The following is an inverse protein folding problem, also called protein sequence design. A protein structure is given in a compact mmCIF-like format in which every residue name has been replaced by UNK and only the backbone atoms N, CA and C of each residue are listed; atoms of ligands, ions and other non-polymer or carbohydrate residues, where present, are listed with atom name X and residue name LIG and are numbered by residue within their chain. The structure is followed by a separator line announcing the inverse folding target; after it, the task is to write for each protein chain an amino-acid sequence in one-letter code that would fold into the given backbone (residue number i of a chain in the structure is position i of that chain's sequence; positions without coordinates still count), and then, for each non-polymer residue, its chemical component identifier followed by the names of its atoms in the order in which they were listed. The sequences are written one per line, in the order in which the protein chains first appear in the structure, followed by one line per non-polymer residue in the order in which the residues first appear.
data_IF_590639982291
#
_entry.id   IF_590639982291
#
_cell.length_a   1.000
_cell.length_b   1.000
_cell.length_c   1.000
_cell.angle_alpha   90.00
_cell.angle_beta   90.00
_cell.angle_gamma   90.00
#
_symmetry.space_group_name_H-M   'P 1'
#
loop_
_entity.id
_entity.type
_entity.pdbx_description
1 polymer ?
#
# COMPACT_ATOMS: atom_id res chain seq x y z
N UNK A 1 -2.17 4.67 31.80
CA UNK A 1 -3.26 3.99 30.90
C UNK A 1 -2.96 2.30 30.97
N UNK A 2 -3.12 1.21 31.24
CA UNK A 2 -3.34 -0.13 31.01
C UNK A 2 -4.28 -0.40 29.73
N UNK A 3 -4.20 -0.30 28.81
CA UNK A 3 -4.67 -0.42 27.64
C UNK A 3 -4.60 -1.69 27.26
N UNK A 4 -5.10 -2.43 27.15
CA UNK A 4 -4.68 -3.81 26.77
C UNK A 4 -4.82 -4.01 25.83
N UNK A 5 -3.47 -5.16 24.93
CA UNK A 5 -3.30 -5.11 23.92
C UNK A 5 -4.20 -6.35 23.48
N UNK A 6 -5.19 -5.79 22.68
CA UNK A 6 -6.12 -7.31 21.99
C UNK A 6 -4.72 -7.60 20.98
N UNK A 7 -4.52 -8.72 20.97
CA UNK A 7 -3.85 -9.31 19.66
C UNK A 7 -5.15 -9.33 17.93
N UNK A 8 -5.22 -8.54 17.46
CA UNK A 8 -6.67 -9.09 16.22
C UNK A 8 -5.92 -9.68 15.41
N UNK A 9 -6.89 -11.20 15.36
CA UNK A 9 -6.21 -12.53 14.78
C UNK A 9 -6.71 -12.67 13.57
N UNK A 10 -6.68 -11.81 12.56
CA UNK A 10 -6.99 -11.94 11.47
C UNK A 10 -5.87 -11.68 10.53
N UNK A 11 -5.84 -11.63 9.04
CA UNK A 11 -4.75 -11.38 7.63
C UNK A 11 -5.36 -9.39 7.88
N UNK A 12 -4.32 -8.65 7.48
CA UNK A 12 -4.25 -7.44 7.09
C UNK A 12 -5.35 -7.12 6.25
N UNK A 13 -5.66 -7.85 5.17
CA UNK A 13 -6.80 -7.68 4.01
C UNK A 13 -7.75 -8.01 4.82
N UNK A 14 -8.73 -8.95 5.87
CA UNK A 14 -9.78 -8.89 5.99
C UNK A 14 -10.31 -7.87 6.76
N UNK A 15 -9.05 -7.26 7.59
CA UNK A 15 -9.46 -6.14 7.95
C UNK A 15 -10.31 -4.52 6.95
N UNK A 16 -9.71 -4.64 6.04
CA UNK A 16 -10.15 -3.85 4.50
C UNK A 16 -11.27 -4.57 4.10
N UNK A 17 -11.82 -5.49 3.86
CA UNK A 17 -12.94 -6.22 3.73
C UNK A 17 -14.17 -6.02 4.29
N UNK A 18 -13.80 -6.05 6.11
CA UNK A 18 -14.84 -6.00 7.23
C UNK A 18 -15.27 -4.27 6.82
N UNK A 19 -14.60 -3.40 6.13
CA UNK A 19 -14.78 -1.98 6.25
C UNK A 19 -15.45 -2.03 4.72
N UNK A 20 -14.90 -2.72 3.63
CA UNK A 20 -15.66 -3.06 2.15
C UNK A 20 -17.42 -3.12 3.10
N UNK A 21 -17.39 -4.22 3.81
CA UNK A 21 -18.95 -4.76 3.90
C UNK A 21 -19.70 -3.29 4.92
N UNK A 22 -19.06 -2.66 5.73
CA UNK A 22 -19.73 -1.69 6.70
C UNK A 22 -19.90 -0.22 5.72
N UNK A 23 -19.33 0.11 5.12
CA UNK A 23 -19.40 1.44 4.28
C UNK A 23 -18.79 1.24 2.67
N UNK A 24 -19.22 0.40 1.83
CA UNK A 24 -19.46 0.39 0.95
C UNK A 24 -18.97 1.72 -0.66
N UNK A 25 -20.10 2.79 -0.28
CA UNK A 25 -20.10 3.56 -1.24
C UNK A 25 -18.90 4.91 -0.54
N UNK A 26 -18.72 4.30 0.65
CA UNK A 26 -17.54 5.87 1.01
C UNK A 26 -16.50 5.80 0.24
N UNK A 27 -16.11 7.04 -0.30
CA UNK A 27 -14.66 7.00 -0.60
C UNK A 27 -13.86 6.80 0.24
N UNK A 28 -12.51 5.97 -0.55
CA UNK A 28 -11.52 5.10 0.00
C UNK A 28 -9.90 5.55 -0.45
N UNK A 29 -10.22 5.89 -1.41
CA UNK A 29 -9.05 6.64 -2.85
C UNK A 29 -9.22 8.09 -3.67
N UNK A 30 -8.86 8.49 -2.90
CA UNK A 30 -8.36 10.08 -4.21
C UNK A 30 -7.41 10.45 -4.81
N UNK A 31 -7.54 10.77 -5.87
CA UNK A 31 -6.53 11.46 -7.03
C UNK A 31 -6.67 12.40 -7.75
N UNK A 32 -6.58 13.89 -7.77
CA UNK A 32 -7.31 14.82 -8.01
C UNK A 32 -8.69 14.67 -8.14
N UNK A 33 -9.48 14.53 -8.91
CA UNK A 33 -10.89 15.02 -9.07
C UNK A 33 -11.31 13.40 -9.23
N UNK A 34 -10.63 12.59 -9.48
CA UNK A 34 -10.96 10.81 -8.93
C UNK A 34 -11.53 10.25 -8.03
N UNK A 35 -12.33 10.06 -7.73
CA UNK A 35 -12.64 8.97 -6.22
C UNK A 35 -13.17 7.63 -6.56
N UNK A 36 -12.50 6.53 -6.05
CA UNK A 36 -12.96 5.27 -5.79
C UNK A 36 -13.58 4.72 -4.35
N UNK A 37 -14.78 4.56 -5.23
CA UNK A 37 -15.40 3.67 -3.21
C UNK A 37 -14.41 2.84 -2.95
N UNK A 38 -14.91 2.37 -1.22
CA UNK A 38 -14.52 0.89 -1.00
C UNK A 38 -15.05 0.17 -2.00
N UNK A 39 -16.15 -0.35 -2.59
CA UNK A 39 -16.48 -1.13 -3.41
C UNK A 39 -16.19 -1.32 -4.68
N UNK A 40 -15.72 -0.06 -5.04
CA UNK A 40 -14.36 -0.01 -6.09
C UNK A 40 -13.48 -0.79 -6.51
N UNK A 41 -12.69 -0.18 -5.31
CA UNK A 41 -11.26 -0.96 -5.10
C UNK A 41 -11.09 -2.19 -4.68
N UNK A 42 -12.35 -2.80 -3.90
CA UNK A 42 -12.38 -3.94 -3.37
C UNK A 42 -12.53 -5.11 -4.35
N UNK A 43 -13.65 -4.48 -5.34
CA UNK A 43 -13.67 -5.28 -6.90
C UNK A 43 -12.60 -5.55 -7.99
N UNK A 44 -11.79 -4.32 -8.11
CA UNK A 44 -10.17 -4.20 -8.69
C UNK A 44 -9.53 -4.89 -8.08
N UNK A 45 -8.97 -4.77 -6.99
CA UNK A 45 -8.19 -5.65 -6.03
C UNK A 45 -8.98 -7.48 -6.21
N UNK A 46 -9.79 -7.80 -5.72
CA UNK A 46 -10.30 -8.80 -5.96
C UNK A 46 -10.21 -9.50 -7.32
N UNK A 47 -10.61 -8.57 -8.66
CA UNK A 47 -10.23 -9.50 -9.79
C UNK A 47 -8.69 -9.79 -10.04
N UNK A 48 -7.93 -8.87 -9.36
CA UNK A 48 -6.67 -8.85 -9.70
C UNK A 48 -6.11 -10.30 -9.05
N UNK A 49 -6.45 -10.20 -7.58
CA UNK A 49 -6.46 -11.39 -6.78
C UNK A 49 -6.15 -12.30 -7.33
N UNK A 50 -7.34 -12.61 -7.95
CA UNK A 50 -7.87 -13.79 -8.91
C UNK A 50 -7.27 -13.99 -9.64
N UNK A 51 -6.46 -13.30 -10.36
CA UNK A 51 -5.60 -13.35 -11.76
C UNK A 51 -4.18 -14.19 -11.20
N UNK A 52 -3.94 -13.50 -9.78
CA UNK A 52 -2.58 -13.46 -9.26
C UNK A 52 -2.84 -15.51 -8.90
N UNK A 53 -3.38 -15.58 -8.65
CA UNK A 53 -4.03 -16.88 -7.94
C UNK A 53 -4.17 -17.75 -9.04
N UNK A 54 -5.18 -17.50 -10.03
CA UNK A 54 -5.29 -18.84 -11.18
C UNK A 54 -4.19 -18.77 -12.25
N UNK A 55 -3.67 -17.79 -12.63
CA UNK A 55 -2.81 -17.63 -13.94
C UNK A 55 -1.27 -17.56 -13.61
N UNK A 56 -0.84 -17.14 -12.19
CA UNK A 56 0.64 -17.00 -11.80
C UNK A 56 0.88 -17.64 -10.33
N UNK A 57 -0.21 -18.57 -10.03
CA UNK A 57 -0.28 -19.41 -8.86
C UNK A 57 0.36 -19.32 -7.34
N UNK A 58 -0.12 -17.51 -6.79
CA UNK A 58 0.10 -16.87 -5.80
C UNK A 58 -0.66 -17.86 -4.72
N UNK A 59 0.45 -17.40 -3.52
CA UNK A 59 -0.19 -18.34 -2.96
C UNK A 59 1.14 -17.79 -1.34
N UNK A 60 0.78 -17.96 0.13
CA UNK A 60 1.97 -17.99 1.09
C UNK A 60 3.40 -18.39 0.54
N UNK A 61 3.80 -16.91 1.12
CA UNK A 61 5.50 -16.94 0.58
C UNK A 61 5.67 -16.76 -0.65
N UNK A 62 4.86 -16.87 -1.38
CA UNK A 62 4.88 -16.92 -3.09
C UNK A 62 5.38 -14.71 -3.07
N UNK A 63 6.21 -14.42 -3.80
CA UNK A 63 6.80 -13.23 -3.96
C UNK A 63 6.39 -12.39 -4.74
N UNK A 64 5.57 -10.98 -4.95
CA UNK A 64 5.28 -9.92 -5.80
C UNK A 64 5.70 -9.01 -5.93
N UNK A 65 6.62 -8.26 -6.70
CA UNK A 65 6.99 -7.29 -7.09
C UNK A 65 6.04 -6.23 -7.71
N UNK A 66 6.06 -5.28 -6.48
CA UNK A 66 5.21 -3.83 -7.00
C UNK A 66 6.33 -2.49 -7.50
N UNK A 67 6.49 -2.79 -9.14
CA UNK A 67 7.07 -1.82 -9.58
C UNK A 67 6.11 -0.56 -10.40
N UNK A 68 5.29 -0.01 -9.17
CA UNK A 68 3.91 0.88 -9.65
C UNK A 68 4.61 2.15 -9.20
N UNK A 69 4.29 3.19 -9.61
CA UNK A 69 4.50 4.31 -9.14
C UNK A 69 3.20 4.48 -8.01
N UNK A 70 3.15 5.80 -7.57
CA UNK A 70 1.90 6.73 -6.79
C UNK A 70 0.94 6.41 -7.30
N UNK A 71 -0.09 5.72 -7.38
CA UNK A 71 -1.51 5.90 -8.63
C UNK A 71 -2.59 4.91 -7.24
N UNK A 72 -3.50 4.78 -7.67
CA UNK A 72 -4.90 4.12 -7.66
C UNK A 72 -4.40 2.06 -8.05
N UNK A 73 -3.57 2.07 -9.02
CA UNK A 73 -2.74 0.95 -9.56
C UNK A 73 -2.22 0.33 -8.80
N UNK A 74 -1.60 1.35 -7.64
CA UNK A 74 -0.46 0.92 -6.72
C UNK A 74 -1.54 0.20 -5.44
N UNK A 75 -2.24 0.70 -5.04
CA UNK A 75 -3.11 0.39 -3.80
C UNK A 75 -3.98 -0.70 -4.51
N UNK A 76 -4.01 -0.98 -5.70
CA UNK A 76 -5.18 -2.11 -6.28
C UNK A 76 -4.07 -3.06 -5.92
N UNK A 77 -2.59 -3.18 -6.41
CA UNK A 77 -1.96 -4.30 -6.54
C UNK A 77 -1.52 -4.77 -5.05
N UNK A 78 -1.20 -3.51 -4.16
CA UNK A 78 -0.95 -3.97 -2.82
C UNK A 78 -1.78 -4.86 -2.76
N UNK A 79 -3.58 -4.38 -1.97
CA UNK A 79 -4.44 -5.48 -1.63
C UNK A 79 -4.49 -6.42 -2.56
N UNK A 80 -4.25 -6.35 -3.38
CA UNK A 80 -4.70 -7.81 -4.54
C UNK A 80 -3.90 -8.77 -3.92
N UNK A 81 -1.96 -8.43 -3.97
CA UNK A 81 -1.02 -9.51 -3.77
C UNK A 81 -1.64 -10.18 -2.18
N UNK A 82 -2.00 -9.00 -1.41
CA UNK A 82 -2.38 -9.44 0.04
C UNK A 82 -3.77 -10.50 -0.19
N UNK A 83 -4.52 -10.36 -0.76
CA UNK A 83 -5.39 -10.97 -1.14
C UNK A 83 -5.64 -12.02 -1.59
N UNK A 84 -4.29 -12.60 -3.00
CA UNK A 84 -4.41 -13.48 -2.90
C UNK A 84 -3.37 -14.65 -2.15
N UNK A 85 -2.36 -14.06 -0.91
CA UNK A 85 -2.35 -14.09 0.18
C UNK A 85 -0.67 -14.49 -0.14
N UNK A 86 0.06 -13.79 -1.23
CA UNK A 86 1.12 -13.53 -1.50
C UNK A 86 1.66 -12.47 -0.67
N UNK A 87 3.15 -12.13 -0.54
CA UNK A 87 3.50 -11.19 0.09
C UNK A 87 4.08 -10.05 -1.42
N UNK A 88 4.02 -8.87 -0.96
CA UNK A 88 4.36 -7.72 -1.89
C UNK A 88 5.86 -7.18 -1.85
N UNK A 89 6.40 -7.03 -2.59
CA UNK A 89 7.76 -6.15 -2.98
C UNK A 89 7.70 -4.98 -3.28
N UNK A 90 7.34 -3.43 -2.71
CA UNK A 90 7.63 -2.48 -3.18
C UNK A 90 8.56 -1.89 -4.03
N UNK A 91 8.19 -1.53 -5.04
CA UNK A 91 10.17 -1.16 -5.90
C UNK A 91 9.39 -0.09 -6.31
N UNK A 92 10.36 1.30 -5.61
CA UNK A 92 10.20 2.62 -6.35
C UNK A 92 10.48 2.75 -7.95
N UNK A 93 9.64 3.31 -9.01
CA UNK A 93 10.43 3.09 -10.31
C UNK A 93 11.04 4.52 -10.84
N UNK A 94 11.45 4.98 -9.42
CA UNK A 94 12.31 6.37 -9.63
C UNK A 94 13.57 5.64 -9.04
N UNK A 95 13.74 4.38 -8.62
CA UNK A 95 15.58 4.02 -8.57
C UNK A 95 16.26 3.74 -9.80
N UNK A 96 17.78 3.67 -9.45
CA UNK A 96 18.51 3.59 -10.46
C UNK A 96 18.12 1.87 -11.07
N UNK A 97 18.29 1.66 -12.34
CA UNK A 97 18.28 0.27 -12.66
C UNK A 97 18.76 -0.93 -11.98
N UNK A 98 19.81 -0.41 -11.22
CA UNK A 98 21.08 -1.54 -10.65
C UNK A 98 19.99 -1.70 -9.91
N UNK A 99 19.30 -0.71 -8.64
CA UNK A 99 19.39 -1.36 -7.69
C UNK A 99 17.63 -1.92 -7.79
N UNK A 100 16.45 -1.56 -9.19
CA UNK A 100 15.48 -1.95 -9.21
C UNK A 100 16.52 -3.50 -9.22
N UNK A 101 17.04 -3.76 -10.08
CA UNK A 101 17.54 -5.44 -10.38
C UNK A 101 17.78 -5.91 -9.08
N UNK A 102 18.92 -5.32 -8.49
CA UNK A 102 19.18 -5.71 -7.31
C UNK A 102 17.92 -6.33 -6.36
N UNK A 103 16.56 -5.33 -6.15
CA UNK A 103 16.09 -5.47 -4.94
C UNK A 103 15.00 -7.09 -5.89
N UNK A 104 15.08 -7.18 -7.37
CA UNK A 104 14.32 -8.26 -7.63
C UNK A 104 14.70 -9.39 -7.50
N UNK A 105 16.35 -9.34 -7.78
CA UNK A 105 16.68 -10.53 -7.55
C UNK A 105 17.10 -11.27 -6.42
N UNK A 106 17.14 -10.13 -5.58
CA UNK A 106 17.53 -10.37 -3.58
C UNK A 106 15.99 -11.14 -3.31
N UNK A 107 14.96 -10.70 -3.49
CA UNK A 107 13.97 -10.79 -3.14
C UNK A 107 13.18 -11.65 -3.72
N UNK A 108 13.97 -12.64 -4.52
CA UNK A 108 13.24 -13.94 -5.33
C UNK A 108 11.74 -13.66 -5.67
N UNK A 109 11.69 -12.43 -6.11
CA UNK A 109 10.27 -12.39 -6.68
C UNK A 109 9.50 -12.96 -8.20
N UNK A 110 8.81 -13.72 -8.10
CA UNK A 110 8.09 -14.32 -8.72
C UNK A 110 7.51 -14.12 -10.33
N UNK A 111 6.85 -12.78 -10.01
CA UNK A 111 5.92 -11.62 -10.76
C UNK A 111 6.35 -10.26 -10.66
N UNK A 112 6.30 -9.46 -11.58
CA UNK A 112 6.31 -7.99 -11.27
C UNK A 112 4.88 -7.35 -11.65
N UNK A 113 4.56 -6.63 -11.21
CA UNK A 113 3.10 -5.58 -11.40
C UNK A 113 3.81 -4.46 -11.78
N UNK A 114 3.27 -4.21 -12.82
CA UNK A 114 4.11 -2.69 -13.63
C UNK A 114 2.96 -1.87 -13.80
N UNK A 115 2.95 -0.88 -14.34
CA UNK A 115 2.14 0.17 -15.15
C UNK A 115 2.67 0.69 -16.38
N UNK A 116 1.69 1.05 -17.66
CA UNK A 116 2.44 1.13 -18.79
C UNK A 116 3.62 2.58 -18.53
N UNK A 117 3.70 3.34 -17.56
CA UNK A 117 4.32 4.30 -17.13
C UNK A 117 5.26 3.58 -16.62
N UNK A 118 5.64 2.78 -16.08
CA UNK A 118 6.57 2.04 -14.81
C UNK A 118 7.54 0.77 -15.81
N UNK A 119 6.76 0.21 -16.91
CA UNK A 119 7.13 -1.11 -17.89
C UNK A 119 8.71 -0.56 -18.37
N UNK A 120 8.65 0.19 -18.84
CA UNK A 120 10.20 0.78 -19.41
C UNK A 120 11.33 0.72 -18.66
N UNK A 121 11.20 0.40 -17.08
CA UNK A 121 12.00 0.94 -15.96
C UNK A 121 12.29 -1.09 -15.40
N UNK A 122 11.94 -2.18 -16.48
CA UNK A 122 11.90 -3.24 -15.98
C UNK A 122 13.49 -3.22 -16.47
N UNK A 123 14.59 -3.80 -15.61
CA UNK A 123 15.75 -4.52 -16.37
C UNK A 123 15.48 -5.66 -17.31
N UNK A 124 16.22 -5.02 -18.62
CA UNK A 124 16.08 -5.69 -20.02
C UNK A 124 16.29 -7.50 -19.88
N UNK A 125 17.53 -7.60 -19.17
CA UNK A 125 17.67 -9.01 -18.50
C UNK A 125 16.69 -9.73 -17.56
N UNK A 126 15.63 -9.21 -16.99
CA UNK A 126 14.89 -9.96 -16.02
C UNK A 126 14.07 -10.83 -16.96
N UNK A 127 14.39 -12.29 -16.70
CA UNK A 127 13.50 -13.36 -16.82
C UNK A 127 12.06 -13.58 -16.11
N UNK A 128 11.54 -12.83 -15.19
CA UNK A 128 11.03 -12.66 -14.23
C UNK A 128 9.35 -12.26 -15.25
N UNK A 129 8.38 -13.14 -15.33
CA UNK A 129 7.29 -12.61 -15.93
C UNK A 129 7.05 -10.98 -15.43
N UNK A 130 6.39 -10.33 -16.24
CA UNK A 130 5.36 -9.14 -16.01
C UNK A 130 3.90 -9.18 -16.51
N UNK A 131 3.29 -8.57 -15.30
CA UNK A 131 1.56 -8.52 -15.48
C UNK A 131 1.30 -6.98 -15.12
N UNK A 132 0.99 -6.27 -16.15
CA UNK A 132 0.10 -4.94 -16.47
C UNK A 132 -1.26 -4.88 -15.13
N UNK A 133 -0.95 -3.97 -14.22
CA UNK A 133 -1.36 -3.56 -13.26
C UNK A 133 -2.46 -2.74 -13.52
N UNK A 134 -2.95 -2.45 -14.65
CA UNK A 134 -3.83 -1.41 -14.88
C UNK A 134 -5.37 -1.64 -14.54
N UNK A 135 -5.89 -1.38 -13.31
CA UNK A 135 -7.28 -1.01 -13.17
C UNK A 135 -8.54 -0.93 -13.99
N UNK A 136 -8.07 0.15 -15.44
CA UNK A 136 -8.79 0.62 -15.65
C UNK A 136 -8.80 -0.21 -17.16
N UNK A 137 -7.81 -1.13 -17.46
CA UNK A 137 -8.24 -2.09 -18.45
C UNK A 137 -7.71 -3.36 -18.17
N UNK A 138 -8.01 -4.04 -16.86
CA UNK A 138 -8.30 -5.28 -16.03
C UNK A 138 -10.17 -5.68 -16.73
N UNK A 139 -10.05 -6.26 -18.14
CA UNK A 139 -11.17 -6.41 -18.68
C UNK A 139 -11.71 -7.90 -17.53
N UNK A 140 -12.47 -7.21 -16.61
CA UNK A 140 -12.91 -8.24 -15.26
C UNK A 140 -14.13 -9.14 -16.28
N UNK A 141 -13.71 -10.50 -15.95
CA UNK A 141 -14.23 -11.75 -16.53
C UNK A 141 -15.50 -11.25 -16.26
N UNK A 142 -16.93 -11.78 -16.91
CA UNK A 142 -18.26 -11.42 -16.57
C UNK A 142 -18.62 -12.53 -15.13
N UNK A 143 -17.70 -12.89 -14.36
CA UNK A 143 -17.87 -13.21 -12.78
C UNK A 143 -18.12 -12.20 -12.14
N UNK A 144 -19.33 -12.39 -11.29
CA UNK A 144 -19.37 -11.48 -10.03
C UNK A 144 -17.98 -11.27 -9.42
N UNK A 145 -17.31 -10.25 -9.06
CA UNK A 145 -16.05 -9.83 -8.16
C UNK A 145 -16.70 -10.38 -6.40
N UNK A 146 -17.67 -10.88 -6.31
CA UNK A 146 -18.33 -11.73 -4.76
C UNK A 146 -18.04 -13.01 -4.79
N UNK A 147 -17.53 -13.42 -5.94
CA UNK A 147 -17.11 -14.77 -5.92
C UNK A 147 -15.72 -15.39 -5.70
N UNK A 148 -15.00 -14.14 -5.98
CA UNK A 148 -13.80 -14.43 -5.20
C UNK A 148 -13.16 -14.18 -3.68
N UNK A 149 -12.76 -15.60 -3.04
CA UNK A 149 -12.82 -15.66 -1.77
C UNK A 149 -11.41 -14.89 -1.29
N UNK A 150 -10.64 -14.20 -0.56
CA UNK A 150 -9.37 -13.83 -0.43
C UNK A 150 -8.69 -15.06 0.67
N UNK A 151 -7.76 -15.00 0.05
CA UNK A 151 -6.68 -16.20 0.99
C UNK A 151 -6.65 -16.21 2.59
N UNK A 152 -6.92 -16.89 3.35
CA UNK A 152 -7.18 -17.01 4.64
C UNK A 152 -5.93 -16.91 4.81
N UNK A 153 -4.79 -15.48 4.32
CA UNK A 153 -3.33 -16.01 5.39
C UNK A 153 -3.37 -16.34 6.86
N UNK A 154 -2.01 -16.99 7.18
CA UNK A 154 -2.20 -17.49 8.61
C UNK A 154 -1.11 -16.15 9.31
N UNK A 155 -1.07 -15.88 10.30
CA UNK A 155 -0.50 -15.12 11.33
C UNK A 155 1.14 -15.12 10.83
N UNK A 156 1.70 -15.44 10.98
CA UNK A 156 2.91 -15.90 10.11
C UNK A 156 3.30 -15.66 8.80
N UNK A 157 2.65 -15.87 7.80
CA UNK A 157 2.52 -15.44 6.53
C UNK A 157 3.34 -14.25 6.21
N UNK A 158 4.48 -14.47 5.09
CA UNK A 158 4.48 -13.42 4.73
C UNK A 158 3.65 -11.75 4.09
N UNK A 159 3.37 -10.68 4.35
CA UNK A 159 2.65 -9.66 4.33
C UNK A 159 3.55 -8.91 2.90
N UNK A 160 4.40 -8.35 3.42
CA UNK A 160 5.57 -7.90 2.20
C UNK A 160 6.93 -7.87 2.72
N UNK A 161 7.70 -7.31 1.95
CA UNK A 161 9.46 -7.06 1.86
C UNK A 161 9.47 -5.70 1.32
N UNK A 162 10.38 -4.65 2.74
CA UNK A 162 10.83 -3.61 2.27
C UNK A 162 12.40 -3.41 2.30
N UNK A 163 13.24 -2.93 1.34
CA UNK A 163 14.57 -2.73 1.73
C UNK A 163 14.87 -1.63 1.76
N UNK A 164 16.09 -1.78 2.79
CA UNK A 164 17.08 -0.67 3.82
C UNK A 164 17.76 -0.76 3.14
N UNK A 165 18.86 0.63 3.09
CA UNK A 165 19.94 1.38 3.33
C UNK A 165 21.12 0.09 4.40
N UNK A 166 21.16 -0.97 3.93
CA UNK A 166 22.06 -1.81 5.23
C UNK A 166 23.04 -0.80 5.25
N UNK A 167 23.70 -1.39 7.11
CA UNK A 167 25.17 -0.75 7.23
C UNK A 167 26.04 -0.97 6.68
N UNK A 168 26.30 -2.07 6.10
CA UNK A 168 27.09 -2.87 5.27
C UNK A 168 27.21 -2.35 3.64
N UNK A 169 26.43 -1.64 3.36
CA UNK A 169 26.26 -0.77 2.12
C UNK A 169 25.36 -1.34 1.28
N UNK A 170 25.31 -2.88 1.71
CA UNK A 170 23.91 -4.03 0.63
C UNK A 170 23.03 -3.37 1.12
N UNK A 171 21.85 -3.31 0.13
CA UNK A 171 20.33 -2.85 1.01
C UNK A 171 19.75 -4.53 1.60
N UNK A 172 18.95 -4.01 2.36
CA UNK A 172 18.73 -5.30 3.20
C UNK A 172 16.90 -5.30 3.35
N UNK A 173 16.53 -7.07 2.63
CA UNK A 173 15.11 -6.81 2.73
C UNK A 173 14.70 -7.31 4.01
N UNK A 174 13.65 -6.61 4.67
CA UNK A 174 12.92 -6.67 5.87
C UNK A 174 11.24 -7.25 5.42
N UNK A 175 11.31 -8.90 6.09
CA UNK A 175 10.17 -9.14 6.03
C UNK A 175 9.19 -9.26 7.00
N UNK A 176 8.08 -8.48 6.47
CA UNK A 176 6.96 -8.26 7.90
C UNK A 176 5.89 -9.52 7.53
N UNK A 177 5.49 -10.07 8.10
CA UNK A 177 4.82 -11.19 9.05
C UNK A 177 2.62 -10.29 8.94
N UNK A 178 2.17 -10.78 8.38
CA UNK A 178 0.47 -9.98 8.75
C UNK A 178 -0.09 -10.29 10.10
N UNK A 179 0.82 -10.85 11.37
CA UNK A 179 0.39 -10.58 12.20
C UNK A 179 1.00 -9.44 13.14
N UNK A 180 2.04 -9.04 12.84
CA UNK A 180 2.94 -7.85 12.84
C UNK A 180 2.68 -6.44 12.01
N UNK A 181 1.96 -6.55 11.17
CA UNK A 181 1.69 -5.86 10.64
C UNK A 181 -0.29 -5.23 10.97
N UNK A 182 -0.78 -6.20 11.52
CA UNK A 182 -2.22 -6.39 11.75
C UNK A 182 -2.23 -5.52 13.17
N UNK A 183 -1.39 -6.15 14.26
CA UNK A 183 -1.22 -5.03 15.46
C UNK A 183 -0.84 -3.83 15.54
N UNK A 184 -0.20 -3.21 14.28
CA UNK A 184 0.28 -1.93 14.58
C UNK A 184 -1.06 -1.41 13.82
N UNK A 185 -1.70 -1.70 12.59
CA UNK A 185 -2.88 -1.17 11.73
C UNK A 185 -4.07 -1.25 12.56
N UNK A 186 -4.07 -2.07 14.34
CA UNK A 186 -5.35 -2.05 14.90
C UNK A 186 -4.94 -1.07 16.26
N UNK A 187 -3.96 -0.66 15.83
CA UNK A 187 -3.86 -0.03 17.42
C UNK A 187 -4.91 1.04 18.02
N UNK A 188 -5.59 1.11 18.63
CA UNK A 188 -6.42 1.86 19.19
C UNK A 188 -6.43 3.78 18.80
N UNK A 189 -5.41 4.26 18.96
CA UNK A 189 -4.70 5.14 19.24
C UNK A 189 -4.27 6.03 18.23
N UNK A 190 -4.01 4.46 16.77
CA UNK A 190 -3.88 4.93 15.73
C UNK A 190 -5.12 5.48 15.19
N UNK A 191 -5.70 4.40 15.53
CA UNK A 191 -7.43 4.51 14.58
C UNK A 191 -8.17 5.68 14.89
N UNK A 192 -8.04 5.78 16.13
CA UNK A 192 -9.02 6.94 17.10
C UNK A 192 -8.44 8.49 16.26
N UNK A 193 -7.00 8.29 15.42
CA UNK A 193 -7.07 9.60 14.72
C UNK A 193 -7.58 9.31 13.34
N UNK A 194 -8.33 8.71 13.01
CA UNK A 194 -8.73 7.98 11.45
C UNK A 194 -10.38 7.87 12.03
N UNK A 195 -10.90 8.70 11.66
CA UNK A 195 -12.65 9.03 11.40
C UNK A 195 -12.87 8.30 10.29
N UNK A 196 -14.52 7.68 10.11
CA UNK A 196 -14.87 8.08 8.97
C UNK A 196 -14.89 9.39 8.31
N UNK A 197 -14.42 9.61 6.92
CA UNK A 197 -14.51 10.94 6.11
C UNK A 197 -13.11 11.62 6.66
N UNK A 198 -11.93 10.61 7.40
CA UNK A 198 -10.86 11.46 8.24
C UNK A 198 -9.93 11.48 6.01
N UNK A 199 -9.65 12.45 5.74
CA UNK A 199 -8.42 12.20 4.96
C UNK A 199 -6.87 12.13 5.00
N UNK A 200 -6.10 11.18 4.74
CA UNK A 200 -4.91 11.22 4.87
C UNK A 200 -4.23 11.02 3.91
N UNK A 201 -3.03 11.92 3.64
CA UNK A 201 -2.24 12.15 2.63
C UNK A 201 -1.25 10.50 2.65
N UNK A 202 -0.78 10.19 1.38
CA UNK A 202 0.14 9.19 0.50
C UNK A 202 1.25 10.26 0.47
N UNK A 203 2.83 10.88 1.09
CA UNK A 203 3.02 11.24 0.98
C UNK A 203 4.56 10.29 0.70
N UNK A 204 5.06 9.62 1.47
CA UNK A 204 6.05 8.77 1.94
C UNK A 204 6.34 7.79 0.42
N UNK A 205 7.67 7.45 0.39
CA UNK A 205 7.70 6.51 -1.10
C UNK A 205 7.39 5.45 -0.82
N UNK A 206 6.76 4.67 -2.36
CA UNK A 206 6.38 3.15 -2.09
C UNK A 206 7.38 2.49 -1.53
N UNK A 207 8.18 2.71 -1.38
CA UNK A 207 9.59 1.58 -0.92
C UNK A 207 9.88 1.96 0.38
N UNK A 208 8.99 2.68 1.30
CA UNK A 208 9.27 2.86 2.96
C UNK A 208 8.69 2.61 3.54
N UNK A 209 8.70 1.86 4.23
CA UNK A 209 8.05 0.82 5.51
C UNK A 209 6.82 1.80 5.93
N UNK A 210 6.66 3.17 5.81
CA UNK A 210 6.15 4.04 6.44
C UNK A 210 4.28 4.33 6.03
N UNK A 211 5.07 3.96 4.48
CA UNK A 211 3.75 4.33 3.41
C UNK A 211 2.70 3.12 3.45
N UNK A 212 2.98 1.94 3.79
CA UNK A 212 2.21 1.02 4.17
C UNK A 212 0.59 1.66 5.16
N UNK A 213 1.72 2.15 6.16
CA UNK A 213 1.20 3.00 7.36
C UNK A 213 -0.27 4.00 6.94
N UNK A 214 0.51 4.66 5.60
CA UNK A 214 -0.46 5.77 4.92
C UNK A 214 -1.66 4.92 4.26
N UNK A 215 -1.75 3.50 3.88
CA UNK A 215 -2.65 3.66 3.31
C UNK A 215 -3.40 2.57 4.12
N UNK A 216 -2.77 1.79 5.15
CA UNK A 216 -3.47 0.49 5.32
C UNK A 216 -4.60 0.93 7.16
N UNK A 217 -3.90 2.35 7.38
CA UNK A 217 -4.88 2.92 8.81
C UNK A 217 -5.83 3.42 8.38
N UNK A 218 -5.63 4.07 7.15
CA UNK A 218 -6.66 4.75 7.01
C UNK A 218 -7.79 3.72 5.71
N UNK A 219 -7.13 2.88 5.40
CA UNK A 219 -8.42 2.00 4.51
C UNK A 219 -8.77 1.12 6.04
N UNK A 220 -8.35 0.64 6.79
CA UNK A 220 -8.90 -0.01 7.63
C UNK A 220 -9.82 0.50 8.49
N UNK A 221 -9.47 2.01 8.64
CA UNK A 221 -10.45 2.85 9.96
C UNK A 221 -11.55 3.26 8.80
N UNK A 222 -11.91 3.16 8.13
CA UNK A 222 -12.92 3.74 6.74
C UNK A 222 -12.29 4.96 6.62
N UNK A 223 -11.27 5.63 6.82
CA UNK A 223 -10.97 7.28 5.65
C UNK A 223 -10.91 6.85 4.69
N UNK A 224 -10.40 8.41 4.11
CA UNK A 224 -10.23 8.30 2.36
C UNK A 224 -8.54 8.55 2.41
N UNK A 225 -7.71 7.56 1.65
CA UNK A 225 -6.38 7.74 1.23
C UNK A 225 -6.06 8.55 -0.48
N UNK A 226 -6.01 9.79 0.21
CA UNK A 226 -5.58 10.94 -0.94
C UNK A 226 -4.13 10.76 -1.58
N UNK A 227 -3.93 10.86 -2.55
CA UNK A 227 -2.60 10.42 -3.41
C UNK A 227 -2.30 11.87 -3.67
N UNK A 228 -1.29 12.60 -3.26
CA UNK A 228 -1.08 14.20 -4.27
C UNK A 228 -0.69 13.73 -5.31
N UNK A 229 -1.78 15.19 -5.87
CA UNK A 229 -1.08 15.80 -7.23
C UNK A 229 -0.04 16.36 -7.58
N UNK A 230 0.49 16.76 -8.76
CA UNK A 230 2.03 17.36 -9.05
C UNK A 230 1.90 18.40 -8.06
N UNK A 231 1.26 19.03 -7.19
CA UNK A 231 1.34 19.66 -6.13
C UNK A 231 0.91 19.59 -5.19
N UNK A 232 1.70 19.52 -4.26
CA UNK A 232 1.70 18.58 -2.92
C UNK A 232 1.47 19.54 -1.82
N UNK A 233 1.68 20.78 -2.10
CA UNK A 233 0.97 21.83 -0.75
C UNK A 233 -0.43 21.91 -1.37
N UNK A 234 -1.07 22.48 -2.81
CA UNK A 234 -2.57 22.10 -2.88
C UNK A 234 -3.05 20.95 -2.09
N UNK A 235 -2.57 19.40 -2.17
CA UNK A 235 -3.06 18.39 -1.70
C UNK A 235 -3.29 18.47 -0.21
N UNK A 236 -2.17 19.26 1.03
CA UNK A 236 -2.35 19.22 2.14
C UNK A 236 -3.09 20.29 2.40
N UNK A 237 -3.93 21.12 1.67
CA UNK A 237 -4.99 21.85 1.71
C UNK A 237 -6.14 20.92 1.98
N UNK A 238 -6.09 19.86 1.39
CA UNK A 238 -7.49 19.15 1.23
C UNK A 238 -7.20 17.58 1.98
N UNK A 239 -6.21 17.21 3.11
CA UNK A 239 -6.25 16.46 3.59
C UNK A 239 -6.49 16.91 5.39
N UNK A 240 -7.14 15.89 6.40
CA UNK A 240 -7.21 15.70 7.83
C UNK A 240 -5.66 15.64 8.30
N UNK A 241 -4.74 14.16 7.91
CA UNK A 241 -3.64 14.27 8.48
C UNK A 241 -2.48 13.96 7.14
N UNK A 242 -1.41 14.22 7.36
CA UNK A 242 0.03 14.08 6.90
C UNK A 242 1.07 13.51 7.87
N UNK A 243 2.08 12.69 7.11
CA UNK A 243 3.53 12.30 7.82
C UNK A 243 4.41 13.01 7.09
N UNK A 244 5.16 13.33 8.05
CA UNK A 244 6.36 13.71 7.63
C UNK A 244 7.79 13.56 8.11
N UNK A 245 9.15 13.58 7.37
CA UNK A 245 10.31 13.09 8.01
C UNK A 245 10.80 15.20 8.43
N UNK A 246 11.10 14.94 9.46
CA UNK A 246 11.42 16.40 10.06
C UNK A 246 11.98 17.47 8.71
N UNK A 247 12.83 17.05 8.22
CA UNK A 247 13.76 17.91 7.21
C UNK A 247 12.76 17.87 6.26
N UNK A 248 11.91 17.42 5.98
CA UNK A 248 10.44 18.28 4.74
C UNK A 248 9.80 19.14 5.21
N UNK A 249 9.56 18.95 6.72
CA UNK A 249 8.31 19.76 7.67
C UNK A 249 9.13 20.81 7.67
N UNK A 250 9.90 20.99 8.16
CA UNK A 250 11.10 22.75 8.20
C UNK A 250 10.57 23.17 7.25
N UNK A 251 11.03 22.87 5.51
CA UNK A 251 10.63 23.37 4.55
C UNK A 251 9.31 23.69 3.87
N UNK A 252 7.78 23.60 4.75
CA UNK A 252 6.82 24.11 4.70
C UNK A 252 6.99 25.52 5.63
N UNK A 253 5.66 26.18 4.94
CA UNK A 253 5.02 27.23 5.61
C UNK A 253 4.33 26.51 6.40
N UNK A 254 3.51 26.95 7.51
CA UNK A 254 2.55 26.83 8.47
C UNK A 254 1.31 27.19 7.79
N UNK A 255 1.57 28.01 6.46
CA UNK A 255 0.02 28.71 5.96
C UNK A 255 0.20 27.59 4.72
N UNK A 256 0.83 26.50 4.52
CA UNK A 256 0.63 25.63 3.63
C UNK A 256 -0.15 24.63 3.74
N UNK A 257 -0.40 24.20 5.24
CA UNK A 257 -1.48 23.16 5.86
C UNK A 257 -2.29 23.73 7.24
N UNK A 258 -2.77 24.55 6.98
CA UNK A 258 -4.00 24.94 7.92
C UNK A 258 -5.01 24.14 8.35
N UNK A 259 -5.38 22.97 6.65
CA UNK A 259 -6.22 21.65 7.48
C UNK A 259 -6.09 20.50 7.96
N UNK A 260 -4.49 20.67 8.17
CA UNK A 260 -3.97 19.76 9.29
C UNK A 260 -4.86 19.58 10.65
N UNK A 261 -5.21 18.43 11.11
CA UNK A 261 -5.84 18.08 12.11
C UNK A 261 -4.27 17.53 13.04
N UNK A 262 -3.89 16.30 12.38
CA UNK A 262 -3.11 15.66 13.09
C UNK A 262 -1.44 15.73 12.00
N UNK A 263 -0.52 16.00 12.50
CA UNK A 263 0.82 15.85 11.81
C UNK A 263 1.45 14.85 12.67
N UNK A 264 1.64 13.75 11.76
CA UNK A 264 2.83 12.51 11.98
C UNK A 264 4.15 12.71 11.78
N UNK A 265 5.28 12.90 12.78
CA UNK A 265 6.54 13.41 12.29
C UNK A 265 7.40 12.14 13.22
N UNK A 266 8.42 11.49 12.04
CA UNK A 266 9.00 10.51 12.28
C UNK A 266 10.51 10.06 11.16
N UNK A 267 11.16 8.89 11.32
CA UNK A 267 12.47 8.70 10.63
C UNK A 267 13.82 9.85 10.69
N UNK A 268 13.68 10.80 11.67
CA UNK A 268 14.50 11.60 11.56
C UNK A 268 14.65 12.02 13.54
N UNK A 269 16.30 12.87 14.04
CA UNK A 269 15.49 13.36 14.75
C UNK A 269 14.83 15.09 14.95
N UNK A 270 13.60 14.88 15.81
CA UNK A 270 13.44 16.35 15.85
C UNK A 270 14.23 17.58 15.92
N UNK A 271 14.41 18.44 15.42
CA UNK A 271 15.29 19.21 15.98
C UNK A 271 14.49 20.71 15.84
#
# INVERSE_FOLDING_TARGET
MNVPIQCVNQPVHSIFSDQVIKAPHNIAVTHGHNEWTYRQLDNCSSELARVLVSQYGAQPETRIALLIPKAFAYIVALLAVLKSGAAYVPIDPEYPADRIRFVLEDSGAELVLVTESSASKMPTQSHIPVLMADPFTVSLPNSDPSDFQPHRSARRDLAYIVYTSGTTGRPKGVMIEHQSLTNVITNPMLMDACSKSHRSLLMMSVAFDWMVMEVLYGLSAGGIVVIPTGNIIETLQSVDTADFIPSFLSRLNPADFQNLKTIIIGGEPCT
#
